data_IF_168987107582
#
_entry.id   IF_168987107582
#
_cell.length_a   1.000
_cell.length_b   1.000
_cell.length_c   1.000
_cell.angle_alpha   90.00
_cell.angle_beta   90.00
_cell.angle_gamma   90.00
#
_symmetry.space_group_name_H-M   'P 1'
#
loop_
_entity.id
_entity.type
_entity.pdbx_description
1 polymer ?
#
# COMPACT_ATOMS: atom_id res chain seq x y z
N UNK A 1 13.37 -14.97 6.99
CA UNK A 1 13.19 -14.00 7.87
C UNK A 1 11.64 -13.54 7.50
N UNK A 2 11.63 -13.10 6.52
CA UNK A 2 10.22 -12.89 5.97
C UNK A 2 8.99 -13.54 5.77
N UNK A 3 9.18 -15.07 5.89
CA UNK A 3 8.55 -15.83 6.44
C UNK A 3 7.45 -16.01 7.67
N UNK A 4 8.64 -15.58 8.78
CA UNK A 4 8.22 -15.45 9.53
C UNK A 4 7.73 -14.47 10.55
N UNK A 5 7.40 -13.12 9.35
CA UNK A 5 7.04 -12.37 9.94
C UNK A 5 5.36 -12.15 10.17
N UNK A 6 5.13 -11.35 11.16
CA UNK A 6 3.81 -11.26 11.32
C UNK A 6 2.92 -10.55 10.37
N UNK A 7 3.62 -9.42 9.42
CA UNK A 7 3.31 -8.95 8.67
C UNK A 7 4.40 -8.17 7.64
N UNK A 8 3.87 -7.93 6.50
CA UNK A 8 4.85 -7.23 5.83
C UNK A 8 4.07 -5.98 5.34
N UNK A 9 5.01 -4.73 5.99
CA UNK A 9 4.31 -3.42 5.18
C UNK A 9 5.34 -2.50 4.19
N UNK A 10 4.46 -2.42 2.66
CA UNK A 10 5.00 -1.44 1.91
C UNK A 10 5.03 -0.01 2.23
N UNK A 11 5.54 0.60 3.09
CA UNK A 11 5.34 2.17 3.15
C UNK A 11 6.93 2.90 3.26
N UNK A 12 6.71 4.44 2.02
CA UNK A 12 5.15 4.59 1.22
C UNK A 12 5.58 3.43 0.20
N UNK A 13 4.19 3.28 -0.20
CA UNK A 13 3.96 2.62 -1.52
C UNK A 13 3.81 3.32 -2.98
N UNK A 14 4.43 3.30 -3.91
CA UNK A 14 4.10 3.92 -5.10
C UNK A 14 3.43 3.49 -5.81
N UNK A 15 3.00 4.71 -6.87
CA UNK A 15 1.67 4.33 -7.93
C UNK A 15 2.63 2.80 -8.74
N UNK A 16 3.77 3.04 -8.89
CA UNK A 16 4.82 1.98 -9.16
C UNK A 16 4.66 0.71 -8.71
N UNK A 17 4.85 0.64 -7.78
CA UNK A 17 5.06 -0.61 -7.09
C UNK A 17 3.74 -0.98 -6.43
N UNK A 18 2.63 -0.83 -6.53
CA UNK A 18 1.69 -1.15 -6.60
C UNK A 18 0.84 -2.34 -7.86
N UNK A 19 1.46 -0.91 -8.68
CA UNK A 19 1.08 -1.80 -10.02
C UNK A 19 1.91 -2.83 -10.29
N UNK A 20 2.46 -2.96 -9.66
CA UNK A 20 3.71 -4.49 -9.70
C UNK A 20 2.72 -5.49 -9.26
N UNK A 21 2.75 -4.94 -7.88
CA UNK A 21 2.43 -5.78 -6.93
C UNK A 21 0.84 -6.85 -7.69
N UNK A 22 -0.14 -5.69 -7.86
CA UNK A 22 -1.67 -6.11 -8.67
C UNK A 22 -1.27 -6.88 -9.92
N UNK A 23 -0.12 -6.86 -10.40
CA UNK A 23 0.30 -7.83 -11.85
C UNK A 23 1.09 -8.75 -11.52
N UNK A 24 1.40 -8.89 -10.48
CA UNK A 24 2.67 -9.92 -9.94
C UNK A 24 4.10 -10.05 -10.53
N UNK A 25 4.46 -8.64 -10.95
CA UNK A 25 5.46 -8.88 -11.02
C UNK A 25 6.42 -8.85 -9.94
N UNK A 26 7.66 -9.42 -9.95
CA UNK A 26 8.53 -9.55 -8.91
C UNK A 26 9.95 -8.77 -9.18
N UNK A 27 10.55 -8.25 -9.59
CA UNK A 27 11.85 -8.07 -10.80
C UNK A 27 12.52 -7.03 -9.36
N UNK A 28 12.18 -6.71 -8.41
CA UNK A 28 13.47 -6.41 -7.24
C UNK A 28 13.06 -7.44 -5.86
N UNK A 29 14.11 -7.06 -4.86
CA UNK A 29 13.52 -8.18 -3.45
C UNK A 29 12.22 -7.43 -3.03
N UNK A 30 11.48 -6.50 -2.74
CA UNK A 30 10.82 -6.22 -2.26
C UNK A 30 9.09 -6.65 -2.97
N UNK A 31 9.54 -6.74 -4.22
CA UNK A 31 7.95 -6.94 -4.91
C UNK A 31 8.39 -8.78 -4.99
N UNK A 32 9.52 -9.37 -5.09
CA UNK A 32 9.79 -10.63 -4.74
C UNK A 32 9.14 -11.02 -3.13
N UNK A 33 9.69 -10.30 -2.32
CA UNK A 33 9.13 -10.73 -1.28
C UNK A 33 7.44 -10.41 -1.14
N UNK A 34 6.75 -9.56 -1.46
CA UNK A 34 5.58 -9.43 -1.45
C UNK A 34 5.03 -10.58 -1.94
N UNK A 35 5.03 -11.08 -3.38
CA UNK A 35 5.00 -12.19 -4.18
C UNK A 35 4.82 -13.31 -3.26
N UNK A 36 6.29 -13.50 -2.25
CA UNK A 36 6.44 -14.91 -1.85
C UNK A 36 5.76 -15.23 -0.44
N UNK A 37 5.34 -13.74 0.12
CA UNK A 37 5.00 -14.03 1.58
C UNK A 37 3.81 -14.73 1.82
N UNK A 38 3.35 -15.21 3.17
CA UNK A 38 2.08 -15.62 3.37
C UNK A 38 1.65 -14.74 4.49
N UNK A 39 2.01 -13.99 4.92
CA UNK A 39 1.80 -13.00 5.93
C UNK A 39 1.02 -11.87 5.63
N UNK A 40 0.36 -11.51 5.83
CA UNK A 40 -0.70 -10.57 5.65
C UNK A 40 0.01 -9.24 5.13
N UNK A 41 -0.42 -8.66 3.87
CA UNK A 41 0.50 -7.42 3.47
C UNK A 41 -0.45 -6.14 3.33
N UNK A 42 0.50 -5.02 4.29
CA UNK A 42 -0.32 -3.58 4.57
C UNK A 42 0.15 -2.65 3.51
N UNK A 43 0.01 -2.10 2.78
CA UNK A 43 0.14 -0.95 2.02
C UNK A 43 -0.19 0.49 2.49
N UNK A 44 0.90 1.42 2.15
CA UNK A 44 0.96 2.93 2.69
C UNK A 44 1.10 3.50 1.09
N UNK A 45 0.20 3.83 0.26
CA UNK A 45 0.58 4.66 -0.25
C UNK A 45 0.98 5.91 -0.17
N UNK A 46 1.68 6.53 -1.41
CA UNK A 46 1.91 7.72 -1.20
C UNK A 46 2.23 8.49 -2.87
N UNK A 47 1.50 9.10 -3.24
CA UNK A 47 1.72 9.27 -4.72
C UNK A 47 1.36 10.50 -5.01
N UNK A 48 1.50 11.60 -5.91
CA UNK A 48 0.79 13.15 -6.00
C UNK A 48 -0.79 12.46 -6.33
N UNK A 49 -1.73 13.67 -6.38
CA UNK A 49 -3.00 13.85 -6.42
C UNK A 49 -3.41 13.04 -7.70
N UNK A 50 -2.69 13.54 -8.45
CA UNK A 50 -3.16 12.81 -10.09
C UNK A 50 -2.64 11.57 -10.09
N UNK A 51 -1.94 11.02 -9.93
CA UNK A 51 -1.70 9.64 -9.80
C UNK A 51 -2.74 8.56 -8.91
N UNK A 52 -3.09 9.37 -7.32
CA UNK A 52 -3.82 8.38 -6.35
C UNK A 52 -5.53 8.96 -7.23
N UNK A 53 -5.49 9.71 -8.08
CA UNK A 53 -7.28 9.94 -8.52
C UNK A 53 -7.30 9.12 -10.66
N UNK A 54 -5.86 8.56 -10.67
CA UNK A 54 -6.36 7.88 -11.88
C UNK A 54 -6.54 6.49 -11.94
N UNK A 55 -7.85 6.09 -12.17
CA UNK A 55 -8.20 5.01 -12.36
C UNK A 55 -7.71 3.79 -12.53
N UNK A 56 -6.40 3.98 -13.28
CA UNK A 56 -5.83 2.62 -13.65
C UNK A 56 -5.60 2.61 -11.56
N UNK A 57 -4.99 3.37 -10.91
CA UNK A 57 -4.09 3.41 -9.74
C UNK A 57 -4.96 2.77 -8.95
N UNK A 58 -6.01 3.01 -9.27
CA UNK A 58 -7.91 2.91 -8.11
C UNK A 58 -7.92 1.21 -8.36
N UNK A 59 -8.04 1.15 -9.61
CA UNK A 59 -8.05 -0.40 -9.90
C UNK A 59 -7.04 -1.15 -10.07
N UNK A 60 -5.75 -0.58 -9.33
CA UNK A 60 -4.47 -1.81 -8.84
C UNK A 60 -5.34 -2.06 -7.53
N UNK A 61 -4.90 -0.92 -6.76
CA UNK A 61 -5.65 -1.04 -5.56
C UNK A 61 -6.65 -1.71 -5.22
N UNK A 62 -8.13 -2.05 -6.31
CA UNK A 62 -9.28 -2.80 -5.84
C UNK A 62 -8.83 -4.30 -6.31
N UNK A 63 -7.48 -4.67 -6.89
CA UNK A 63 -6.90 -5.55 -7.21
C UNK A 63 -6.13 -6.37 -6.08
N UNK A 64 -5.77 -5.16 -5.25
CA UNK A 64 -5.07 -5.88 -4.18
C UNK A 64 -5.84 -6.23 -3.01
N UNK A 65 -6.87 -5.32 -2.90
CA UNK A 65 -8.05 -5.51 -1.56
C UNK A 65 -8.68 -6.50 -1.96
N UNK A 66 -8.93 -7.01 -2.92
CA UNK A 66 -9.83 -8.14 -3.27
C UNK A 66 -8.62 -9.68 -3.18
N UNK A 67 -7.82 -9.38 -3.29
CA UNK A 67 -6.22 -10.79 -2.75
C UNK A 67 -6.14 -10.18 -1.33
N UNK A 68 -6.68 -9.54 -0.51
CA UNK A 68 -6.63 -9.50 0.72
C UNK A 68 -5.15 -8.59 1.16
N UNK A 69 -4.88 -7.73 0.26
CA UNK A 69 -3.95 -7.03 1.15
C UNK A 69 -4.83 -5.43 1.60
N UNK A 70 -4.37 -5.21 2.28
CA UNK A 70 -4.52 -4.45 3.15
C UNK A 70 -4.09 -2.89 3.12
N UNK A 71 -4.94 -2.02 2.67
CA UNK A 71 -4.89 -0.54 1.95
C UNK A 71 -4.87 0.56 3.25
N UNK A 72 -3.91 1.54 3.49
CA UNK A 72 -4.21 1.97 4.31
C UNK A 72 -4.03 3.78 4.01
N UNK A 73 -5.12 4.27 3.39
CA UNK A 73 -5.50 5.48 2.67
C UNK A 73 -4.05 6.34 2.61
N UNK A 74 -3.75 7.27 1.90
CA UNK A 74 -2.98 8.40 2.57
C UNK A 74 -3.51 9.35 2.92
N UNK A 75 -2.88 10.15 3.43
CA UNK A 75 -3.37 10.91 4.86
C UNK A 75 -3.60 12.06 3.99
N UNK A 76 -4.69 13.00 3.87
CA UNK A 76 -5.41 13.55 3.05
C UNK A 76 -5.90 14.51 3.31
N UNK A 77 -6.11 14.10 2.72
CA UNK A 77 -6.39 14.94 2.32
C UNK A 77 -7.21 16.35 2.20
N UNK A 78 -7.43 15.86 3.43
CA UNK A 78 -8.83 16.41 3.64
C UNK A 78 -7.98 18.03 3.42
N UNK A 79 -7.96 17.84 3.76
CA UNK A 79 -6.45 19.36 3.43
C UNK A 79 -7.23 19.65 2.55
N UNK A 80 -7.93 19.73 2.40
CA UNK A 80 -8.79 20.55 1.96
C UNK A 80 -8.12 21.31 1.05
N UNK A 81 -6.55 21.93 1.36
CA UNK A 81 -6.38 22.45 0.89
C UNK A 81 -6.33 22.24 -0.19
N UNK A 82 -5.67 21.43 -0.25
CA UNK A 82 -5.41 21.09 -0.88
C UNK A 82 -4.76 19.93 -1.93
N UNK A 83 -4.03 20.19 -3.27
CA UNK A 83 -4.08 18.98 -3.95
C UNK A 83 -2.44 18.72 -3.11
N UNK A 84 -2.11 19.55 -2.27
CA UNK A 84 -0.69 18.93 -2.03
C UNK A 84 -0.65 17.86 -0.78
N UNK A 85 -1.90 18.08 -0.03
CA UNK A 85 -2.12 17.24 1.18
C UNK A 85 -1.92 15.55 0.98
N UNK A 86 -2.90 15.34 -0.74
CA UNK A 86 -3.48 14.17 -1.05
C UNK A 86 -2.33 13.37 -1.74
N UNK A 87 -1.19 13.30 -1.81
CA UNK A 87 -0.40 12.34 -1.68
C UNK A 87 0.60 11.47 -0.63
N UNK A 88 0.48 12.27 0.86
CA UNK A 88 1.09 11.82 1.25
C UNK A 88 0.80 10.39 2.39
N UNK A 89 1.75 9.89 2.71
CA UNK A 89 1.63 8.92 3.42
C UNK A 89 0.82 8.89 4.16
N UNK A 90 -0.13 7.65 4.72
CA UNK A 90 -0.97 7.66 6.02
C UNK A 90 0.34 7.77 7.55
N UNK A 91 -0.43 8.12 8.25
CA UNK A 91 0.34 8.32 9.58
C UNK A 91 0.96 7.38 10.24
N UNK A 92 1.79 7.10 10.97
CA UNK A 92 2.73 6.20 11.21
C UNK A 92 1.58 5.38 12.23
N UNK A 93 0.79 5.87 12.93
CA UNK A 93 -0.44 5.57 14.13
C UNK A 93 -1.13 4.72 13.04
N UNK A 94 -2.02 5.19 11.64
CA UNK A 94 -2.78 4.62 11.16
C UNK A 94 -2.06 3.13 10.71
N UNK A 95 -0.84 3.06 10.36
CA UNK A 95 -0.08 2.13 9.55
C UNK A 95 -0.47 0.92 10.50
N UNK A 96 0.30 1.68 11.96
CA UNK A 96 0.49 0.25 13.31
C UNK A 96 -0.56 0.13 13.78
N UNK A 97 -1.71 0.73 13.73
CA UNK A 97 -2.88 -0.10 13.82
C UNK A 97 -3.82 -1.32 12.68
N UNK A 98 -2.80 -0.81 11.67
CA UNK A 98 -3.30 -1.62 10.64
C UNK A 98 -2.73 -3.22 10.93
N UNK A 99 -1.32 -3.00 11.21
CA UNK A 99 -0.13 -4.03 11.60
C UNK A 99 -0.89 -4.83 12.89
N UNK A 100 -1.85 -4.06 13.60
CA UNK A 100 -2.01 -5.01 14.85
C UNK A 100 -3.18 -5.52 14.38
N UNK A 101 -4.02 -4.78 14.02
CA UNK A 101 -5.21 -5.66 13.22
C UNK A 101 -5.47 -6.48 12.40
N UNK A 102 -3.88 -6.68 11.88
CA UNK A 102 -3.83 -7.91 10.75
C UNK A 102 -3.30 -8.99 11.47
N UNK A 103 -2.38 -8.55 12.80
CA UNK A 103 -1.98 -9.95 13.02
C UNK A 103 -2.18 -10.34 14.55
N UNK A 104 -3.59 -10.07 14.66
CA UNK A 104 -4.68 -10.51 16.03
C UNK A 104 -5.40 -11.52 15.85
#
# INVERSE_FOLDING_TARGET
ALAQADAVVVAPATANVIAKMACGIADDLLTSTVLATRAPVIVAPAMNSGMWENCVTQENLGRLRSRGVIVVPPADGELACGASGRGRMADVSGILAAVRNASS
#
